data_IF_429200657965
#
_entry.id   IF_429200657965
#
_cell.length_a   1.000
_cell.length_b   1.000
_cell.length_c   1.000
_cell.angle_alpha   90.00
_cell.angle_beta   90.00
_cell.angle_gamma   90.00
#
_symmetry.space_group_name_H-M   'P 1'
#
loop_
_entity.id
_entity.type
_entity.pdbx_description
1 polymer ?
#
# COMPACT_ATOMS: atom_id res chain seq x y z
N UNK A 1 15.56 -1.13 9.35
CA UNK A 1 14.87 -1.62 7.96
C UNK A 1 13.69 -1.56 7.87
N UNK A 2 12.88 -0.90 7.31
CA UNK A 2 11.21 -0.36 8.05
C UNK A 2 10.64 -1.53 7.25
N UNK A 3 9.87 -2.43 7.79
CA UNK A 3 8.86 -3.47 7.54
C UNK A 3 7.39 -2.99 7.14
N UNK A 4 6.91 -2.71 5.39
CA UNK A 4 5.92 -2.34 5.73
C UNK A 4 4.76 -3.52 6.22
N UNK A 5 3.98 -3.32 6.76
CA UNK A 5 2.88 -4.24 7.11
C UNK A 5 1.66 -4.03 6.58
N UNK A 6 0.66 -5.17 6.69
CA UNK A 6 -0.86 -4.74 6.53
C UNK A 6 -1.27 -3.46 7.30
N UNK A 7 -2.32 -2.76 6.94
CA UNK A 7 -2.60 -1.70 7.58
C UNK A 7 -1.68 -0.90 7.36
N UNK A 8 -0.57 -0.35 7.61
CA UNK A 8 0.58 0.67 7.77
C UNK A 8 -0.31 2.04 6.53
N UNK A 9 0.50 2.79 6.90
CA UNK A 9 0.10 4.40 6.35
C UNK A 9 1.37 4.61 5.25
N UNK A 10 1.29 4.43 3.89
CA UNK A 10 2.24 4.68 3.07
C UNK A 10 2.12 5.28 2.26
N UNK A 11 3.49 5.90 1.57
CA UNK A 11 2.69 6.51 0.61
C UNK A 11 3.73 6.04 -0.94
N UNK A 12 3.32 6.16 -1.88
CA UNK A 12 3.34 5.07 -3.50
C UNK A 12 3.89 6.54 -4.75
N UNK A 13 4.94 6.21 -5.16
CA UNK A 13 5.11 7.03 -6.48
C UNK A 13 4.68 6.86 -7.33
N UNK A 14 3.86 7.86 -8.40
CA UNK A 14 3.14 7.47 -9.04
C UNK A 14 4.32 7.78 -10.56
N UNK A 15 3.63 7.06 -11.58
CA UNK A 15 4.38 7.32 -12.92
C UNK A 15 4.56 8.79 -13.29
N UNK A 16 3.83 9.84 -12.72
CA UNK A 16 3.66 10.94 -12.83
C UNK A 16 4.97 11.85 -11.64
N UNK A 17 5.67 11.04 -11.20
CA UNK A 17 6.51 11.08 -10.02
C UNK A 17 6.08 11.77 -8.50
N UNK A 18 4.45 11.61 -9.09
CA UNK A 18 3.72 11.99 -7.89
C UNK A 18 3.97 11.21 -6.63
N UNK A 19 3.91 11.61 -5.42
CA UNK A 19 4.10 10.95 -4.22
C UNK A 19 2.50 11.09 -3.42
N UNK A 20 1.53 9.56 -3.51
CA UNK A 20 0.35 9.23 -3.37
C UNK A 20 0.13 8.96 -1.99
N UNK A 21 -0.72 9.51 -0.91
CA UNK A 21 -0.92 8.75 0.12
C UNK A 21 -2.02 7.02 -0.13
N UNK A 22 -1.77 6.46 0.48
CA UNK A 22 -2.26 5.18 0.43
C UNK A 22 -2.13 4.38 1.83
N UNK A 23 -2.81 3.05 1.97
CA UNK A 23 -2.73 2.19 3.15
C UNK A 23 -2.29 1.10 2.19
N UNK A 24 -0.93 0.29 2.93
CA UNK A 24 -0.52 -1.08 2.76
C UNK A 24 -1.77 -1.85 2.82
N UNK A 25 -2.23 -3.26 1.89
CA UNK A 25 -2.97 -4.14 2.54
C UNK A 25 -2.16 -5.32 2.45
N UNK A 26 -1.26 -5.29 2.17
CA UNK A 26 -0.37 -6.57 2.47
C UNK A 26 1.24 -6.32 2.56
N UNK A 27 2.04 -6.91 3.49
CA UNK A 27 3.55 -6.64 3.49
C UNK A 27 4.40 -6.54 2.41
N UNK A 28 5.39 -6.49 1.91
CA UNK A 28 5.81 -6.59 1.08
C UNK A 28 5.81 -8.16 0.42
N UNK A 29 5.09 -8.66 -0.92
CA UNK A 29 5.39 -10.12 -0.98
C UNK A 29 6.06 -10.15 -2.43
N UNK A 30 6.12 -11.31 -2.97
CA UNK A 30 6.60 -11.86 -4.14
C UNK A 30 5.81 -11.25 -5.42
N UNK A 31 6.20 -10.48 -6.46
CA UNK A 31 5.58 -10.34 -7.18
C UNK A 31 5.78 -11.15 -8.59
N UNK A 32 5.42 -10.95 -10.05
CA UNK A 32 6.12 -11.69 -11.06
C UNK A 32 7.40 -11.53 -11.24
N UNK A 33 8.07 -10.09 -11.50
CA UNK A 33 9.16 -10.22 -12.42
C UNK A 33 9.99 -9.45 -10.80
N UNK A 34 9.21 -8.32 -10.20
CA UNK A 34 9.60 -8.09 -9.10
C UNK A 34 9.02 -7.92 -7.34
N UNK A 35 8.93 -7.66 -6.26
CA UNK A 35 8.62 -7.46 -5.09
C UNK A 35 7.72 -6.51 -5.10
N UNK A 36 6.14 -6.52 -4.49
CA UNK A 36 5.43 -5.96 -4.74
C UNK A 36 4.65 -5.42 -3.57
N UNK A 37 3.74 -4.31 -3.31
CA UNK A 37 3.15 -4.75 -2.07
C UNK A 37 1.57 -4.14 -2.71
N UNK A 38 0.62 -4.86 -1.84
CA UNK A 38 -0.51 -4.23 -2.49
C UNK A 38 -1.15 -3.08 -1.60
N UNK A 39 -1.77 -2.18 -2.24
CA UNK A 39 -2.01 -1.16 -1.91
C UNK A 39 -3.54 -0.63 -2.14
N UNK A 40 -4.30 0.47 -1.42
CA UNK A 40 -5.29 1.07 -1.68
C UNK A 40 -5.70 2.22 -1.07
N UNK A 41 -6.68 3.50 -1.36
CA UNK A 41 -6.88 4.21 -0.30
C UNK A 41 -7.42 4.30 0.55
N UNK A 42 -7.37 5.02 1.60
CA UNK A 42 -7.94 5.46 3.05
C UNK A 42 -8.94 5.64 2.85
N UNK A 43 -9.94 5.50 2.32
CA UNK A 43 -11.42 5.37 1.97
C UNK A 43 -12.06 3.71 1.88
N UNK A 44 -11.18 3.08 1.22
CA UNK A 44 -11.40 2.14 0.88
C UNK A 44 -10.94 1.09 1.17
N UNK A 45 -10.17 1.58 2.01
CA UNK A 45 -9.22 0.46 3.05
C UNK A 45 -10.55 0.64 4.54
N UNK A 46 -11.11 1.35 4.79
CA UNK A 46 -12.04 1.85 5.94
C UNK A 46 -13.26 1.64 5.62
N UNK A 47 -13.67 1.17 4.39
CA UNK A 47 -15.41 0.92 3.73
C UNK A 47 -14.94 -0.63 3.95
N UNK A 48 -14.20 -1.05 3.57
CA UNK A 48 -13.98 -3.12 3.55
C UNK A 48 -13.96 -3.17 4.54
N UNK A 49 -12.94 -2.72 5.94
CA UNK A 49 -12.65 -2.70 7.45
C UNK A 49 -14.51 -2.85 7.67
N UNK A 50 -15.20 -2.07 7.57
CA UNK A 50 -16.32 -1.96 8.34
C UNK A 50 -17.39 -2.97 8.03
N UNK A 51 -17.17 -3.42 6.66
CA UNK A 51 -17.41 -4.32 5.98
C UNK A 51 -17.36 -5.94 5.87
N UNK A 52 -16.09 -5.88 6.59
CA UNK A 52 -15.63 -7.36 6.92
C UNK A 52 -15.16 -7.94 5.71
N UNK A 53 -14.76 -7.22 4.63
CA UNK A 53 -14.45 -8.09 3.28
C UNK A 53 -12.79 -7.18 3.10
N UNK A 54 -11.98 -7.84 2.29
CA UNK A 54 -10.86 -7.48 1.46
C UNK A 54 -10.84 -6.00 1.16
N UNK A 55 -9.92 -5.57 1.32
CA UNK A 55 -9.96 -3.87 0.18
C UNK A 55 -9.90 -3.74 -1.21
N UNK A 56 -10.52 -3.57 -2.22
CA UNK A 56 -10.05 -3.64 -3.95
C UNK A 56 -8.49 -2.43 -3.56
N UNK A 57 -7.17 -3.43 -3.90
CA UNK A 57 -5.96 -3.12 -3.85
C UNK A 57 -5.19 -3.69 -5.30
N UNK A 58 -4.33 -2.49 -5.26
CA UNK A 58 -3.59 -2.54 -6.58
C UNK A 58 -2.17 -2.91 -6.15
N UNK A 59 -1.32 -3.83 -6.82
CA UNK A 59 -0.07 -3.68 -6.83
C UNK A 59 0.59 -2.53 -7.36
N UNK A 60 1.54 -2.57 -6.18
CA UNK A 60 2.85 -1.67 -6.81
C UNK A 60 4.25 -2.07 -6.30
N UNK A 61 5.18 -1.38 -7.21
CA UNK A 61 6.45 -1.67 -6.89
C UNK A 61 7.04 -1.39 -5.44
N UNK A 62 7.74 -2.41 -4.38
CA UNK A 62 7.74 -2.41 -3.55
C UNK A 62 9.20 -0.93 -2.94
N UNK A 63 9.96 -1.23 -4.65
CA UNK A 63 11.17 -0.05 -4.24
C UNK A 63 10.29 1.29 -4.19
N UNK A 64 8.77 1.40 -5.05
CA UNK A 64 8.64 2.77 -4.82
C UNK A 64 7.38 2.81 -4.13
N UNK A 65 7.43 2.37 -2.32
CA UNK A 65 6.35 2.25 -1.69
C UNK A 65 7.30 2.55 -0.19
N UNK A 66 7.06 3.41 0.52
CA UNK A 66 7.52 4.00 1.32
C UNK A 66 6.78 4.36 3.17
N UNK A 67 6.59 3.61 4.01
CA UNK A 67 5.60 4.20 5.06
C UNK A 67 6.23 5.47 4.95
N UNK A 68 4.96 6.10 5.18
CA UNK A 68 4.40 7.20 5.75
C UNK A 68 5.00 7.57 7.48
N UNK A 69 6.21 8.11 7.70
CA UNK A 69 6.66 7.86 8.98
C UNK A 69 5.92 9.54 9.97
N UNK A 70 5.02 10.57 9.28
CA UNK A 70 4.08 11.17 10.19
C UNK A 70 2.65 10.76 10.73
N UNK A 71 3.14 10.06 11.65
CA UNK A 71 2.04 9.36 12.31
C UNK A 71 2.15 9.38 13.93
#
# INVERSE_FOLDING_TARGET
MMVIKPGDRVIARSATNQWLHRRAVTGVIKGMDFPVVRVCEEEEWSKARTQGREPESFAWPAEEVKVDAEA
#
